data_IF_016794012043
#
_entry.id   IF_016794012043
#
_cell.length_a   1.000
_cell.length_b   1.000
_cell.length_c   1.000
_cell.angle_alpha   90.00
_cell.angle_beta   90.00
_cell.angle_gamma   90.00
#
_symmetry.space_group_name_H-M   'P 1'
#
loop_
_entity.id
_entity.type
_entity.pdbx_description
1 polymer ?
#
# COMPACT_ATOMS: atom_id res chain seq x y z
N UNK A 1 9.16 -5.39 20.78
CA UNK A 1 9.67 -4.73 19.12
C UNK A 1 7.81 -4.87 18.86
N UNK A 2 7.55 -3.71 18.08
CA UNK A 2 6.19 -3.19 18.14
C UNK A 2 5.67 -3.42 16.72
N UNK A 3 4.45 -4.01 16.64
CA UNK A 3 3.91 -3.80 15.17
C UNK A 3 3.06 -3.10 15.12
N UNK A 4 2.48 -2.68 14.15
CA UNK A 4 1.48 -1.67 13.74
C UNK A 4 1.04 -1.23 12.57
N UNK A 5 0.01 -1.86 12.74
CA UNK A 5 -0.87 -1.92 11.47
C UNK A 5 -2.07 -0.78 11.16
N UNK A 6 -2.06 -0.05 9.96
CA UNK A 6 -3.20 0.95 9.89
C UNK A 6 -3.66 0.48 8.30
N UNK A 7 -5.33 0.40 8.27
CA UNK A 7 -5.51 0.39 7.20
C UNK A 7 -6.47 1.11 6.46
N UNK A 8 -5.69 1.67 5.29
CA UNK A 8 -6.21 3.23 4.88
C UNK A 8 -7.46 2.33 3.96
N UNK A 9 -8.88 2.66 4.14
CA UNK A 9 -9.81 2.44 3.03
C UNK A 9 -10.05 3.37 1.60
N UNK A 10 -8.92 3.75 1.36
CA UNK A 10 -8.78 4.80 0.12
C UNK A 10 -7.07 4.26 -0.62
N UNK A 11 -7.89 4.49 -1.87
CA UNK A 11 -8.70 4.67 -2.81
C UNK A 11 -9.93 3.50 -2.72
N UNK A 12 -11.17 4.15 -2.27
CA UNK A 12 -12.17 3.12 -2.28
C UNK A 12 -13.38 3.92 -2.52
N UNK A 13 -14.78 3.62 -3.20
CA UNK A 13 -15.52 4.55 -3.96
C UNK A 13 -16.73 4.97 -2.25
N UNK A 14 -17.37 5.83 -2.21
CA UNK A 14 -17.35 7.08 -3.99
C UNK A 14 -16.05 7.62 -4.11
N UNK A 15 -15.48 8.08 -4.86
CA UNK A 15 -13.75 8.60 -4.67
C UNK A 15 -14.02 9.98 -4.68
N UNK A 16 -14.31 10.00 -3.70
CA UNK A 16 -14.21 11.68 -2.57
C UNK A 16 -13.06 11.84 -1.70
N UNK A 17 -12.68 12.68 -1.63
CA UNK A 17 -12.07 12.66 -0.20
C UNK A 17 -11.90 14.67 -0.18
N UNK A 18 -12.08 15.13 1.14
CA UNK A 18 -11.75 16.44 1.29
C UNK A 18 -11.99 17.25 0.53
N UNK A 19 -13.62 16.86 -0.07
CA UNK A 19 -14.01 17.98 -0.41
C UNK A 19 -13.98 17.78 -2.22
N UNK A 20 -13.34 17.01 -2.43
CA UNK A 20 -12.94 16.35 -4.14
C UNK A 20 -13.28 15.64 -4.30
N UNK A 21 -14.16 15.54 -5.77
CA UNK A 21 -14.83 14.09 -6.34
C UNK A 21 -14.59 14.08 -7.88
N UNK A 22 -14.22 12.88 -7.86
CA UNK A 22 -13.57 11.80 -9.52
C UNK A 22 -14.69 10.98 -9.86
N UNK A 23 -14.50 10.91 -10.84
CA UNK A 23 -15.48 10.34 -11.90
C UNK A 23 -15.40 8.56 -11.37
N UNK A 24 -16.85 7.99 -11.46
CA UNK A 24 -16.59 6.60 -11.16
C UNK A 24 -16.17 5.88 -12.34
N UNK A 25 -15.44 6.08 -12.85
CA UNK A 25 -14.51 4.97 -13.95
C UNK A 25 -13.32 4.81 -13.58
N UNK A 26 -12.93 4.04 -14.72
CA UNK A 26 -10.66 3.93 -14.32
C UNK A 26 -10.32 4.95 -14.45
N UNK A 27 -10.28 6.00 -15.13
CA UNK A 27 -9.82 7.30 -15.10
C UNK A 27 -9.64 8.29 -13.53
N UNK A 28 -11.13 7.71 -13.12
CA UNK A 28 -11.49 8.65 -11.96
C UNK A 28 -10.43 7.93 -10.62
N UNK A 29 -10.77 6.46 -10.68
CA UNK A 29 -9.78 5.58 -10.30
C UNK A 29 -8.37 6.21 -9.90
N UNK A 30 -7.95 6.46 -11.48
CA UNK A 30 -6.54 6.60 -11.05
C UNK A 30 -6.29 7.80 -10.40
N UNK A 31 -6.92 8.52 -10.95
CA UNK A 31 -6.75 10.10 -10.37
C UNK A 31 -6.70 9.97 -8.90
N UNK A 32 -8.15 9.59 -8.48
CA UNK A 32 -8.37 9.48 -6.97
C UNK A 32 -7.44 9.06 -6.15
N UNK A 33 -6.20 7.70 -6.46
CA UNK A 33 -5.17 6.67 -6.55
C UNK A 33 -3.91 7.62 -6.49
N UNK A 34 -3.81 8.24 -7.38
CA UNK A 34 -3.04 9.60 -7.67
C UNK A 34 -2.82 10.63 -6.28
N UNK A 35 -4.27 11.23 -6.05
CA UNK A 35 -4.18 11.63 -5.25
C UNK A 35 -4.13 11.97 -3.96
N UNK A 36 -4.61 10.65 -3.04
CA UNK A 36 -4.61 10.17 -1.88
C UNK A 36 -3.51 9.18 -1.85
N UNK A 37 -2.61 8.25 -1.95
CA UNK A 37 -1.95 7.60 -2.25
C UNK A 37 -0.62 8.51 -2.44
N UNK A 38 -0.28 9.24 -3.67
CA UNK A 38 0.56 9.93 -3.81
C UNK A 38 1.50 11.03 -3.24
N UNK A 39 -0.03 12.10 -3.15
CA UNK A 39 0.13 13.82 -2.93
C UNK A 39 -0.47 13.76 -1.38
N UNK A 40 -1.16 12.78 -0.82
CA UNK A 40 -1.22 12.85 0.82
C UNK A 40 -0.35 11.94 1.18
N UNK A 41 -0.48 10.74 1.35
CA UNK A 41 0.37 9.85 1.83
C UNK A 41 1.39 9.67 1.98
N UNK A 42 2.46 9.82 0.52
CA UNK A 42 3.55 9.72 0.55
C UNK A 42 4.41 10.69 0.55
N UNK A 43 3.89 12.00 0.60
CA UNK A 43 3.82 13.47 1.56
C UNK A 43 4.18 13.29 2.77
N UNK A 44 3.14 12.48 3.65
CA UNK A 44 3.55 12.41 5.08
C UNK A 44 4.65 11.78 5.04
N UNK A 45 4.77 10.60 4.39
CA UNK A 45 5.62 9.54 4.48
C UNK A 45 7.24 10.56 4.65
N UNK A 46 7.06 11.13 3.74
CA UNK A 46 8.58 11.40 3.34
C UNK A 46 8.92 12.42 4.36
N UNK A 47 8.20 12.98 5.24
CA UNK A 47 8.70 13.84 6.53
C UNK A 47 9.21 12.99 7.85
N UNK A 48 8.51 11.65 7.62
CA UNK A 48 8.59 11.22 9.03
C UNK A 48 10.08 10.87 9.23
N UNK A 49 10.75 10.72 10.21
CA UNK A 49 11.87 10.08 10.67
C UNK A 49 11.61 8.12 10.61
N UNK A 50 12.25 8.22 9.94
CA UNK A 50 12.36 6.44 9.42
C UNK A 50 13.66 5.92 10.20
N UNK A 51 14.19 6.48 11.24
CA UNK A 51 14.94 5.85 11.84
C UNK A 51 14.95 4.69 12.88
N UNK A 52 15.36 3.22 12.53
CA UNK A 52 14.85 2.16 13.36
C UNK A 52 13.59 1.61 12.82
N UNK A 53 12.74 2.41 12.35
CA UNK A 53 11.57 1.60 11.55
C UNK A 53 12.08 0.82 10.12
N UNK A 54 11.37 -0.24 10.04
CA UNK A 54 11.04 -1.19 9.03
C UNK A 54 9.29 -1.01 8.42
N UNK A 55 9.20 -0.19 7.32
CA UNK A 55 8.07 0.27 6.45
C UNK A 55 7.65 -0.36 5.72
N UNK A 56 6.60 -1.12 5.48
CA UNK A 56 5.91 -1.88 4.00
C UNK A 56 4.34 -0.88 3.74
N UNK A 57 4.53 -0.29 2.66
CA UNK A 57 3.07 0.15 2.56
C UNK A 57 2.87 -0.97 1.24
N UNK A 58 1.06 -1.55 1.13
CA UNK A 58 0.99 -2.11 0.41
C UNK A 58 -0.78 -2.24 0.04
N UNK A 59 -0.78 -2.39 -1.53
CA UNK A 59 -2.60 -2.58 -1.70
C UNK A 59 -2.82 -3.60 -1.42
N UNK A 60 -4.50 -3.72 -0.66
CA UNK A 60 -4.62 -5.77 -1.06
C UNK A 60 -5.45 -5.78 -2.22
N UNK A 61 -5.96 -5.17 -2.95
CA UNK A 61 -6.40 -5.64 -4.56
C UNK A 61 -6.21 -4.40 -5.31
N UNK A 62 -5.71 -4.71 -6.55
CA UNK A 62 -6.41 -3.46 -7.91
C UNK A 62 -7.40 -3.40 -8.02
N UNK A 63 -7.88 -2.66 -9.21
CA UNK A 63 -9.36 -2.04 -9.58
C UNK A 63 -10.14 -3.71 -9.84
N UNK A 64 -11.46 -3.21 -9.06
CA UNK A 64 -12.08 -4.88 -9.48
C UNK A 64 -13.59 -4.56 -10.41
N UNK A 65 -13.34 -3.19 -10.93
CA UNK A 65 -15.05 -2.58 -11.35
C UNK A 65 -15.00 -2.54 -12.74
N UNK A 66 -13.60 -2.83 -13.37
CA UNK A 66 -13.67 -2.68 -14.73
C UNK A 66 -12.66 -4.71 -15.35
N UNK A 67 -13.55 -5.67 -16.10
CA UNK A 67 -12.23 -6.64 -16.26
C UNK A 67 -11.82 -6.70 -17.34
N UNK A 68 -11.64 -5.51 -17.73
CA UNK A 68 -10.56 -5.24 -18.81
C UNK A 68 -8.86 -4.93 -18.28
N UNK A 69 -9.10 -5.02 -16.41
CA UNK A 69 -8.24 -4.75 -15.77
C UNK A 69 -8.02 -6.08 -14.91
N UNK A 70 -6.52 -6.82 -14.45
CA UNK A 70 -5.86 -7.34 -13.29
C UNK A 70 -6.34 -7.37 -11.76
N UNK A 71 -7.45 -7.87 -11.41
CA UNK A 71 -7.32 -7.48 -9.90
C UNK A 71 -6.73 -7.61 -8.96
N UNK A 72 -5.55 -8.39 -9.25
CA UNK A 72 -4.40 -9.14 -8.55
C UNK A 72 -3.52 -8.16 -8.90
N UNK A 73 -3.21 -7.54 -9.65
CA UNK A 73 -2.10 -6.31 -10.32
C UNK A 73 -2.21 -5.24 -8.93
N UNK A 74 -1.03 -5.11 -7.95
CA UNK A 74 -1.22 -4.24 -6.77
C UNK A 74 -0.33 -3.57 -6.61
N UNK A 75 0.21 -2.96 -5.64
CA UNK A 75 1.42 -2.06 -5.42
C UNK A 75 2.23 -2.75 -4.13
N UNK A 76 2.92 -2.69 -3.77
CA UNK A 76 3.61 -2.82 -2.65
C UNK A 76 5.35 -2.30 -2.44
N UNK A 77 5.52 -1.45 -1.56
CA UNK A 77 6.75 -1.13 -1.05
C UNK A 77 7.40 -1.05 0.17
N UNK A 78 8.72 -1.25 -0.54
CA UNK A 78 9.48 -2.13 1.56
C UNK A 78 10.23 -1.17 1.89
N UNK A 79 10.64 -0.95 2.92
CA UNK A 79 11.59 0.45 3.15
C UNK A 79 12.05 -0.71 4.53
N UNK A 80 13.87 -0.65 5.03
CA UNK A 80 14.63 -1.28 5.71
C UNK A 80 14.54 -2.77 5.56
N UNK A 81 14.40 -3.56 4.98
CA UNK A 81 14.45 -4.80 4.56
C UNK A 81 15.31 -5.23 3.48
N UNK A 82 16.24 -6.46 3.48
CA UNK A 82 17.10 -6.81 2.59
C UNK A 82 16.45 -6.98 1.49
N UNK A 83 16.82 -6.63 -0.16
CA UNK A 83 16.51 -6.97 -0.95
C UNK A 83 15.98 -8.78 -1.63
N UNK A 84 17.10 -9.86 -0.65
CA UNK A 84 16.81 -10.97 -1.16
C UNK A 84 15.40 -11.61 -0.20
N UNK A 85 15.20 -10.74 0.69
CA UNK A 85 13.89 -11.26 1.91
C UNK A 85 12.82 -10.73 1.05
N UNK A 86 12.93 -9.37 0.25
CA UNK A 86 11.25 -8.74 -0.45
C UNK A 86 11.24 -9.53 -1.73
N UNK A 87 12.36 -10.20 -2.68
CA UNK A 87 12.29 -11.21 -3.75
C UNK A 87 11.17 -11.98 -3.57
N UNK A 88 11.50 -12.81 -2.89
CA UNK A 88 10.59 -13.94 -2.30
C UNK A 88 9.00 -13.48 -2.14
N UNK A 89 8.71 -12.46 -1.57
CA UNK A 89 7.04 -12.10 -2.09
C UNK A 89 6.72 -11.95 -3.50
N UNK A 90 5.38 -12.74 -3.20
CA UNK A 90 5.09 -13.09 -5.01
C UNK A 90 3.63 -12.42 -5.18
N UNK A 91 2.89 -12.18 -4.24
CA UNK A 91 1.63 -11.61 -3.78
C UNK A 91 1.49 -10.77 -2.50
N UNK A 92 0.87 -10.36 -2.54
CA UNK A 92 0.00 -9.40 -0.93
C UNK A 92 -0.40 -10.63 0.27
N UNK A 93 -0.74 -11.41 -0.68
CA UNK A 93 -0.79 -12.70 0.75
C UNK A 93 0.70 -13.36 1.23
N UNK A 94 1.86 -13.12 0.74
CA UNK A 94 2.60 -13.37 1.39
C UNK A 94 3.31 -12.24 2.40
N UNK A 95 2.99 -11.53 2.07
CA UNK A 95 3.52 -10.13 3.08
C UNK A 95 3.01 -10.80 4.74
N UNK A 96 2.20 -11.19 5.15
CA UNK A 96 1.38 -11.52 6.49
C UNK A 96 2.87 -12.81 7.26
N UNK A 97 3.72 -13.71 6.50
CA UNK A 97 4.46 -14.67 6.26
C UNK A 97 5.19 -14.21 6.39
N UNK A 98 5.65 -13.23 6.17
CA UNK A 98 6.89 -12.31 5.69
C UNK A 98 7.06 -11.66 6.58
N UNK A 99 6.10 -10.56 7.72
CA UNK A 99 6.18 -9.83 8.75
C UNK A 99 6.28 -11.21 9.69
N UNK A 100 5.93 -12.22 9.88
CA UNK A 100 5.77 -13.32 10.80
C UNK A 100 7.28 -14.00 10.90
N UNK A 101 8.12 -13.68 9.61
CA UNK A 101 9.37 -14.12 9.68
C UNK A 101 10.40 -13.19 10.38
N UNK A 102 10.23 -11.63 10.11
CA UNK A 102 10.87 -10.82 10.22
C UNK A 102 10.82 -10.34 12.11
N UNK A 103 9.60 -10.48 12.57
CA UNK A 103 9.79 -10.52 14.19
C UNK A 103 10.23 -11.77 14.47
N UNK A 104 10.16 -13.09 13.99
CA UNK A 104 10.81 -13.73 14.62
C UNK A 104 12.11 -14.25 14.65
N UNK A 105 13.12 -13.51 13.69
CA UNK A 105 14.02 -13.42 13.54
C UNK A 105 14.69 -12.51 14.70
N UNK A 106 14.10 -11.53 15.26
CA UNK A 106 14.72 -10.87 15.97
C UNK A 106 14.33 -10.48 17.53
N UNK A 107 13.44 -11.85 17.84
CA UNK A 107 13.83 -12.78 19.16
C UNK A 107 14.60 -13.77 19.33
#
# INVERSE_FOLDING_TARGET
QDFIYYHFFMPHHPYEFMGNSFSFDLNGYFKYYQYVSLDILLDKIKCFPKENLKIIITGDHGYRQNPKVNPYNTFSAFYGFENNEVDKIKKVQDIGLFIKNQILKNN
#
